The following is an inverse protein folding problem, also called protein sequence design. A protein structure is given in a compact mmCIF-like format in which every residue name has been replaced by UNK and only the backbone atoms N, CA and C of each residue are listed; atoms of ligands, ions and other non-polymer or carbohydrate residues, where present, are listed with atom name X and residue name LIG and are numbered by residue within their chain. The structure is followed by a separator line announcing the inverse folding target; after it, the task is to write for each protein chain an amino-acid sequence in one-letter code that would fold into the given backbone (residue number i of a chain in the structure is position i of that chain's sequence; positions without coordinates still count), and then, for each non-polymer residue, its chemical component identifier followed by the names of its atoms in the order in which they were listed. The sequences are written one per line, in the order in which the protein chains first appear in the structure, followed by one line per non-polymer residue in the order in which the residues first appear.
data_IF_739339369210
#
_entry.id   IF_739339369210
#
_cell.length_a   1.000
_cell.length_b   1.000
_cell.length_c   1.000
_cell.angle_alpha   90.00
_cell.angle_beta   90.00
_cell.angle_gamma   90.00
#
_symmetry.space_group_name_H-M   'P 1'
#
loop_
_entity.id
_entity.type
_entity.pdbx_description
1 polymer ?
#
# COMPACT_ATOMS: atom_id res chain seq x y z
N UNK A 1 -16.21 -11.88 29.24
CA UNK A 1 -15.43 -12.62 28.00
C UNK A 1 -15.78 -11.02 27.02
N UNK A 2 -14.30 -11.17 26.62
CA UNK A 2 -14.30 -9.65 25.79
C UNK A 2 -15.08 -10.21 24.60
N UNK A 3 -15.51 -10.17 23.62
CA UNK A 3 -16.03 -10.12 22.30
C UNK A 3 -14.24 -10.11 21.75
N UNK A 4 -13.99 -11.05 20.70
CA UNK A 4 -13.24 -10.40 19.93
C UNK A 4 -13.28 -9.77 18.45
N UNK A 5 -13.66 -8.72 19.04
CA UNK A 5 -14.20 -7.67 18.00
C UNK A 5 -12.98 -7.99 16.96
N UNK A 6 -13.80 -8.83 15.41
CA UNK A 6 -13.34 -9.72 14.05
C UNK A 6 -12.57 -8.16 13.82
N UNK A 7 -11.21 -8.69 14.03
CA UNK A 7 -9.85 -7.98 13.55
C UNK A 7 -9.25 -7.93 12.34
N UNK A 8 -10.54 -7.40 11.87
CA UNK A 8 -11.25 -7.48 10.36
C UNK A 8 -11.61 -6.08 9.43
N UNK A 9 -10.95 -5.69 8.28
CA UNK A 9 -11.60 -4.45 7.89
C UNK A 9 -12.89 -4.57 7.25
N UNK A 10 -13.62 -3.61 7.82
CA UNK A 10 -15.36 -3.27 7.64
C UNK A 10 -14.80 -2.81 6.15
N UNK A 11 -14.38 -2.37 5.84
CA UNK A 11 -14.25 -1.73 4.33
C UNK A 11 -13.48 -2.30 2.93
N UNK A 12 -13.45 -2.40 1.92
CA UNK A 12 -12.98 -2.67 1.41
C UNK A 12 -12.73 -1.88 -0.45
N UNK A 13 -12.15 -2.33 -0.73
CA UNK A 13 -12.10 -1.93 -3.09
C UNK A 13 -12.03 -4.17 -2.99
N UNK A 14 -13.16 -3.88 -3.71
CA UNK A 14 -13.41 -4.51 -4.84
C UNK A 14 -12.87 -4.16 -6.47
N UNK A 15 -11.58 -4.50 -6.47
CA UNK A 15 -11.15 -4.30 -7.79
C UNK A 15 -11.09 -5.27 -8.93
N UNK A 16 -11.51 -4.58 -10.28
CA UNK A 16 -12.18 -5.12 -11.61
C UNK A 16 -10.82 -5.24 -12.12
N UNK A 17 -10.07 -5.84 -12.62
CA UNK A 17 -8.73 -5.64 -13.58
C UNK A 17 -9.50 -7.18 -14.85
N UNK A 18 -8.87 -6.28 -16.27
CA UNK A 18 -9.25 -6.45 -17.52
C UNK A 18 -7.74 -6.08 -18.62
N UNK A 19 -7.65 -7.75 -19.34
CA UNK A 19 -6.71 -7.70 -19.95
C UNK A 19 -5.30 -6.98 -19.27
N UNK A 20 -5.18 -7.93 -17.66
CA UNK A 20 -3.66 -7.03 -16.89
C UNK A 20 -3.80 -5.51 -16.92
N UNK A 21 -4.92 -4.77 -16.77
CA UNK A 21 -5.32 -3.30 -16.85
C UNK A 21 -6.58 -3.13 -15.27
N UNK A 22 -5.66 -2.39 -15.24
CA UNK A 22 -6.89 -1.95 -13.90
C UNK A 22 -8.18 -1.30 -14.60
N UNK A 23 -9.34 -1.92 -14.47
CA UNK A 23 -10.77 -1.45 -15.30
C UNK A 23 -11.50 -0.56 -13.97
N UNK A 24 -11.85 -1.22 -12.95
CA UNK A 24 -12.68 -0.51 -11.95
C UNK A 24 -12.43 -0.90 -10.67
N UNK A 25 -12.79 0.15 -9.72
CA UNK A 25 -13.16 -0.50 -8.45
C UNK A 25 -14.92 -0.22 -7.81
N UNK A 26 -14.96 -0.84 -6.95
CA UNK A 26 -16.54 -0.63 -5.83
C UNK A 26 -15.45 -0.82 -4.40
N UNK A 27 -16.21 0.42 -3.36
CA UNK A 27 -16.63 -0.09 -1.91
C UNK A 27 -17.41 -1.07 -1.45
N UNK A 28 -16.86 -1.98 -0.99
CA UNK A 28 -17.26 -2.82 -0.56
C UNK A 28 -17.54 -3.69 0.85
N UNK A 29 -18.67 -3.36 1.12
CA UNK A 29 -18.53 -4.31 2.79
C UNK A 29 -18.05 -5.41 3.14
N UNK A 30 -17.01 -5.41 3.93
CA UNK A 30 -16.05 -6.77 3.66
C UNK A 30 -16.95 -7.62 4.89
N UNK A 31 -16.45 -8.88 4.40
CA UNK A 31 -16.77 -10.02 5.57
C UNK A 31 -15.94 -11.38 5.22
N UNK A 32 -14.36 -11.40 6.00
CA UNK A 32 -14.08 -12.67 5.68
C UNK A 32 -15.01 -13.89 5.49
N UNK A 33 -15.24 -14.45 4.72
CA UNK A 33 -15.50 -16.00 4.34
C UNK A 33 -14.28 -16.51 3.71
N UNK A 34 -13.20 -16.47 4.73
CA UNK A 34 -11.68 -17.18 3.77
C UNK A 34 -11.42 -16.82 2.98
N UNK A 35 -11.75 -15.41 2.07
CA UNK A 35 -11.68 -14.76 0.90
C UNK A 35 -9.93 -13.96 1.80
N UNK A 36 -9.32 -13.48 1.11
CA UNK A 36 -7.51 -13.06 1.08
C UNK A 36 -7.59 -12.23 0.02
N UNK A 37 -6.61 -10.91 1.24
CA UNK A 37 -7.11 -9.90 0.73
C UNK A 37 -5.13 -9.17 0.40
N UNK A 38 -5.12 -7.89 -0.13
CA UNK A 38 -3.67 -7.24 0.04
C UNK A 38 -3.97 -5.93 0.21
N UNK A 39 -3.54 -5.54 1.60
CA UNK A 39 -2.85 -4.36 1.74
C UNK A 39 -2.32 -3.17 1.49
N UNK A 40 -2.17 -2.00 0.67
CA UNK A 40 -1.21 -1.24 0.26
C UNK A 40 -0.92 -0.12 1.20
N UNK A 41 0.56 -0.54 1.43
CA UNK A 41 1.07 1.29 2.42
C UNK A 41 2.61 1.65 1.39
N UNK A 42 2.11 3.08 1.82
CA UNK A 42 2.64 4.22 0.89
C UNK A 42 2.15 5.50 1.51
N UNK A 43 3.30 6.39 1.82
CA UNK A 43 3.32 7.84 1.98
C UNK A 43 2.27 8.54 1.00
N UNK A 44 1.37 9.01 1.41
CA UNK A 44 0.60 9.98 0.13
C UNK A 44 1.20 10.86 -0.69
N UNK A 45 2.47 11.49 -0.11
CA UNK A 45 2.90 12.18 -0.94
C UNK A 45 3.93 11.13 -2.24
N UNK A 46 4.34 10.01 -1.73
CA UNK A 46 4.75 9.49 -2.94
C UNK A 46 3.70 8.97 -4.21
N UNK A 47 2.77 8.69 -3.74
CA UNK A 47 1.68 8.22 -4.28
C UNK A 47 1.25 9.55 -5.02
N UNK A 48 1.18 11.06 -4.32
CA UNK A 48 1.09 11.78 -5.07
C UNK A 48 2.21 12.36 -6.59
N UNK A 49 3.26 12.15 -6.19
CA UNK A 49 4.30 11.90 -7.11
C UNK A 49 3.55 10.93 -8.25
N UNK A 50 2.87 9.70 -8.25
CA UNK A 50 2.58 8.96 -9.60
C UNK A 50 1.36 9.97 -10.33
N UNK A 51 0.57 10.60 -9.20
CA UNK A 51 -0.41 11.70 -9.56
C UNK A 51 -0.16 12.46 -10.73
N UNK A 52 0.54 13.17 -10.05
CA UNK A 52 1.42 14.09 -10.81
C UNK A 52 1.86 13.84 -12.48
N UNK A 53 2.20 12.49 -12.12
CA UNK A 53 3.44 12.26 -13.64
C UNK A 53 2.41 11.76 -14.29
N UNK A 54 1.27 11.07 -13.78
CA UNK A 54 -0.17 10.90 -14.76
C UNK A 54 -0.75 12.18 -15.43
N UNK A 55 -0.21 13.29 -15.12
CA UNK A 55 -0.62 14.87 -15.77
C UNK A 55 -2.04 14.99 -15.06
N UNK A 56 -2.40 14.75 -13.92
CA UNK A 56 -3.73 14.98 -12.58
C UNK A 56 -3.54 15.97 -12.16
N UNK A 57 -4.12 16.91 -12.06
CA UNK A 57 -4.29 18.03 -11.21
C UNK A 57 -4.98 18.21 -9.86
N UNK A 58 -4.65 18.61 -8.78
CA UNK A 58 -5.49 18.91 -7.12
C UNK A 58 -6.56 20.18 -7.88
N UNK A 59 -7.68 19.79 -7.33
CA UNK A 59 -8.83 20.53 -7.15
C UNK A 59 -8.66 21.80 -6.24
N UNK A 60 -8.70 23.16 -6.71
CA UNK A 60 -8.86 23.97 -5.43
C UNK A 60 -10.66 24.12 -5.13
N UNK A 61 -10.51 24.81 -3.99
CA UNK A 61 -9.70 25.20 -2.86
C UNK A 61 -9.33 24.41 -2.21
N UNK A 62 -7.90 24.14 -1.60
CA UNK A 62 -6.94 23.66 -0.75
C UNK A 62 -7.47 23.85 0.65
N UNK A 63 -7.93 22.52 1.98
CA UNK A 63 -9.07 23.13 3.02
C UNK A 63 -7.79 23.63 3.60
N UNK A 64 -8.25 24.71 4.97
CA UNK A 64 -7.58 25.08 5.77
C UNK A 64 -6.83 24.37 6.82
N UNK A 65 -5.23 23.92 6.93
CA UNK A 65 -4.59 23.55 7.60
C UNK A 65 -4.71 22.02 6.70
N UNK A 66 -4.77 21.73 5.97
CA UNK A 66 -4.79 20.51 5.17
C UNK A 66 -4.40 20.86 4.00
N UNK A 67 -2.82 19.69 3.81
CA UNK A 67 -2.49 19.82 2.31
C UNK A 67 -3.00 19.11 1.19
N UNK A 68 -3.97 18.39 1.23
CA UNK A 68 -5.15 17.74 0.25
C UNK A 68 -6.37 17.66 0.73
N UNK A 69 -7.39 17.72 -0.02
CA UNK A 69 -8.77 17.94 0.12
C UNK A 69 -9.11 16.69 0.27
N UNK A 70 -10.24 16.09 0.38
CA UNK A 70 -10.51 14.44 0.36
C UNK A 70 -10.94 14.08 -0.83
N UNK A 71 -11.18 14.23 -1.77
CA UNK A 71 -11.61 14.37 -3.03
C UNK A 71 -10.19 14.11 -3.65
N UNK A 72 -9.20 15.47 -3.23
CA UNK A 72 -7.73 14.83 -4.23
C UNK A 72 -6.92 13.25 -3.69
N UNK A 73 -6.99 13.45 -1.81
CA UNK A 73 -6.67 12.33 -0.93
C UNK A 73 -7.27 11.04 -1.97
N UNK A 74 -8.53 10.47 -2.23
CA UNK A 74 -9.11 9.44 -3.19
C UNK A 74 -8.71 9.29 -4.45
N UNK A 75 -8.45 10.55 -5.04
CA UNK A 75 -7.91 10.38 -6.49
C UNK A 75 -6.88 9.79 -6.63
N UNK A 76 -6.09 10.48 -5.43
CA UNK A 76 -4.18 10.27 -5.56
C UNK A 76 -4.31 8.71 -5.01
N UNK A 77 -4.82 8.09 -4.13
CA UNK A 77 -4.97 7.14 -3.70
C UNK A 77 -5.23 5.74 -5.00
N UNK A 78 -6.42 6.01 -5.61
CA UNK A 78 -6.83 5.89 -7.08
C UNK A 78 -5.48 5.39 -8.05
N UNK A 79 -4.78 6.77 -8.24
CA UNK A 79 -3.61 6.37 -9.21
C UNK A 79 -2.83 5.62 -8.40
N UNK A 80 -2.22 5.78 -6.93
CA UNK A 80 -1.67 3.99 -6.73
C UNK A 80 -2.14 2.60 -7.34
N UNK A 81 -3.39 2.88 -6.87
CA UNK A 81 -4.21 1.51 -7.03
C UNK A 81 -3.99 1.02 -8.61
N UNK A 82 -4.13 1.77 -9.82
CA UNK A 82 -3.34 1.66 -11.09
C UNK A 82 -2.88 1.24 -11.21
N UNK A 83 -1.38 2.00 -10.66
CA UNK A 83 -0.54 1.74 -11.04
C UNK A 83 0.00 0.03 -10.06
N UNK A 84 -0.63 0.11 -9.51
CA UNK A 84 -0.26 -1.16 -8.76
C UNK A 84 -0.57 -2.35 -9.60
N UNK A 85 -1.92 -2.51 -9.98
CA UNK A 85 -2.77 -3.21 -10.99
C UNK A 85 -1.67 -3.32 -12.32
N UNK A 86 -1.28 -2.50 -12.87
CA UNK A 86 -0.15 -2.92 -13.77
C UNK A 86 0.90 -3.19 -13.63
N UNK A 87 1.23 -2.93 -12.48
CA UNK A 87 2.47 -3.78 -12.30
C UNK A 87 2.82 -5.33 -12.00
N UNK A 88 1.40 -5.88 -11.56
CA UNK A 88 1.14 -6.77 -11.82
C UNK A 88 0.98 -7.62 -13.23
N UNK A 89 0.61 -6.98 -14.26
CA UNK A 89 0.56 -7.71 -15.80
C UNK A 89 1.93 -8.57 -15.91
N UNK A 90 2.88 -7.75 -15.62
CA UNK A 90 4.14 -8.95 -15.39
C UNK A 90 4.67 -10.30 -14.81
N UNK A 91 3.57 -10.39 -13.80
CA UNK A 91 3.95 -11.72 -12.76
C UNK A 91 2.76 -12.92 -13.84
N UNK A 92 2.31 -12.98 -15.09
CA UNK A 92 1.53 -14.04 -15.57
C UNK A 92 0.30 -14.43 -14.35
N UNK A 93 -0.35 -13.69 -13.96
CA UNK A 93 -1.74 -13.45 -13.99
C UNK A 93 -2.88 -13.91 -14.67
N UNK A 94 -3.83 -14.56 -14.61
CA UNK A 94 -4.85 -14.21 -15.91
C UNK A 94 -5.46 -12.74 -15.92
N UNK A 95 -5.69 -12.81 -17.72
CA UNK A 95 -5.94 -11.27 -18.08
C UNK A 95 -6.89 -10.86 -17.37
N UNK A 96 -7.85 -11.53 -17.07
CA UNK A 96 -9.14 -10.91 -16.21
C UNK A 96 -9.52 -11.43 -14.83
N UNK A 97 -9.03 -11.07 -13.75
CA UNK A 97 -9.62 -11.20 -12.40
C UNK A 97 -10.25 -9.85 -11.81
N UNK A 98 -10.54 -10.77 -10.49
CA UNK A 98 -11.26 -9.51 -9.42
C UNK A 98 -10.29 -9.78 -8.30
N UNK A 99 -9.64 -8.63 -7.42
CA UNK A 99 -8.96 -8.71 -6.12
C UNK A 99 -9.64 -8.17 -5.28
N UNK A 100 -9.76 -8.18 -3.97
CA UNK A 100 -9.61 -7.72 -2.98
C UNK A 100 -8.37 -6.43 -2.22
N UNK A 101 -8.64 -5.39 -2.11
CA UNK A 101 -7.61 -4.48 -1.97
C UNK A 101 -8.09 -3.56 -0.97
N UNK A 102 -7.38 -3.67 -0.08
CA UNK A 102 -7.39 -2.50 1.18
C UNK A 102 -6.70 -1.46 0.91
N UNK A 103 -6.77 -0.38 0.46
CA UNK A 103 -6.08 1.15 0.04
C UNK A 103 -7.09 2.30 0.76
N UNK A 104 -6.38 2.59 2.19
CA UNK A 104 -6.45 3.86 2.72
C UNK A 104 -7.75 4.67 2.27
N UNK A 105 -7.86 6.00 2.14
CA UNK A 105 -8.53 6.83 1.37
C UNK A 105 -9.79 6.12 0.09
N UNK A 106 -9.43 5.28 0.00
CA UNK A 106 -10.85 4.21 -0.90
C UNK A 106 -11.75 2.96 -0.13
N UNK A 107 -11.28 2.64 1.19
CA UNK A 107 -11.68 1.91 1.87
C UNK A 107 -12.10 2.69 2.98
N UNK A 108 -11.70 4.19 3.67
CA UNK A 108 -12.20 4.58 4.39
C UNK A 108 -13.49 5.82 4.00
N UNK A 109 -14.46 5.41 5.12
CA UNK A 109 -16.15 5.79 4.91
C UNK A 109 -16.10 7.17 5.30
N UNK A 110 -16.65 8.38 4.90
CA UNK A 110 -16.69 9.50 4.73
C UNK A 110 -16.89 10.26 5.96
N UNK A 111 -18.05 9.12 6.70
CA UNK A 111 -19.07 9.73 7.89
C UNK A 111 -17.53 9.51 8.87
N UNK A 112 -17.99 10.72 9.74
CA UNK A 112 -16.28 11.03 10.42
C UNK A 112 -15.95 9.81 11.40
N UNK A 113 -16.97 9.77 12.67
CA UNK A 113 -16.69 8.52 13.55
C UNK A 113 -16.63 6.93 12.96
N UNK A 114 -17.41 6.68 12.11
CA UNK A 114 -17.16 5.56 11.02
C UNK A 114 -15.69 5.68 10.87
N UNK A 115 -15.24 6.20 9.77
CA UNK A 115 -14.15 6.69 9.84
C UNK A 115 -12.86 6.55 10.93
N UNK A 116 -12.88 7.29 11.90
CA UNK A 116 -12.66 7.59 13.35
C UNK A 116 -12.13 5.86 13.59
N UNK A 117 -13.07 5.47 13.65
CA UNK A 117 -13.24 3.84 13.80
C UNK A 117 -12.41 2.78 13.29
N UNK A 118 -12.47 2.77 11.29
CA UNK A 118 -11.88 2.26 10.88
C UNK A 118 -10.48 2.81 10.78
N UNK A 119 -10.25 3.50 11.13
CA UNK A 119 -8.60 4.54 11.02
C UNK A 119 -8.05 3.78 12.65
N UNK A 120 -8.58 3.26 13.69
CA UNK A 120 -7.95 3.06 14.87
C UNK A 120 -8.19 1.18 14.72
N UNK A 121 -8.10 0.71 13.52
CA UNK A 121 -7.69 -0.82 13.38
C UNK A 121 -6.88 -0.91 12.56
N UNK A 122 -5.95 0.30 12.23
CA UNK A 122 -5.16 -0.17 10.86
C UNK A 122 -3.92 -1.43 11.40
N UNK A 123 -3.43 -1.11 12.42
CA UNK A 123 -2.68 -2.61 12.53
C UNK A 123 -3.54 -3.88 12.61
N UNK A 124 -4.76 -3.89 12.95
CA UNK A 124 -5.47 -5.38 12.84
C UNK A 124 -5.34 -5.13 11.46
N UNK A 125 -5.99 -4.16 10.60
CA UNK A 125 -6.33 -4.64 9.25
C UNK A 125 -5.16 -4.87 8.30
N UNK A 126 -3.56 -4.23 8.97
CA UNK A 126 -2.68 -5.06 8.16
C UNK A 126 -1.73 -6.50 8.99
N UNK A 127 -2.26 -6.51 10.19
CA UNK A 127 -1.47 -7.87 10.28
C UNK A 127 -3.05 -9.17 9.83
N UNK A 128 -3.95 -8.60 9.00
CA UNK A 128 -4.74 -9.86 8.91
C UNK A 128 -4.96 -9.50 6.80
N UNK A 129 -3.85 -8.69 6.58
CA UNK A 129 -3.95 -8.75 5.22
C UNK A 129 -3.02 -10.13 4.81
N UNK A 130 -3.26 -10.72 3.88
CA UNK A 130 -2.47 -12.14 3.44
C UNK A 130 -0.95 -11.34 2.87
N UNK A 131 -1.31 -10.39 2.00
CA UNK A 131 -0.04 -9.71 1.27
C UNK A 131 -0.10 -8.12 2.10
N UNK A 132 1.07 -7.39 2.17
CA UNK A 132 1.21 -6.24 1.93
C UNK A 132 1.81 -5.68 1.22
N UNK A 133 1.42 -4.63 0.29
CA UNK A 133 2.15 -4.22 -0.59
C UNK A 133 2.46 -2.93 -0.51
N UNK A 134 4.12 -2.51 -0.66
CA UNK A 134 5.00 -1.48 0.07
C UNK A 134 4.91 -0.61 -1.01
N UNK A 135 4.99 0.76 -1.32
CA UNK A 135 5.20 1.53 -2.08
C UNK A 135 6.35 3.09 -1.85
N UNK A 136 7.02 3.37 -2.18
CA UNK A 136 7.85 4.78 -2.47
C UNK A 136 7.61 5.24 -4.00
N UNK A 137 8.14 6.55 -4.10
CA UNK A 137 8.31 7.50 -5.38
C UNK A 137 9.77 7.42 -6.20
N UNK A 138 11.09 6.38 -5.29
CA UNK A 138 11.99 6.78 -4.90
C UNK A 138 12.80 5.56 -5.84
N UNK A 139 13.28 5.97 -6.87
CA UNK A 139 13.71 4.89 -8.14
C UNK A 139 14.67 4.51 -7.31
N UNK A 140 14.73 3.05 -8.03
CA UNK A 140 15.26 1.95 -7.36
C UNK A 140 15.45 1.49 -5.93
N UNK A 141 14.24 1.84 -5.37
CA UNK A 141 13.85 1.68 -4.23
C UNK A 141 13.37 0.36 -3.46
N UNK A 142 14.41 -0.82 -2.84
CA UNK A 142 13.93 -1.64 -2.84
C UNK A 142 13.09 -1.96 -1.11
N UNK A 143 12.90 -0.47 -0.51
CA UNK A 143 11.77 -0.40 0.57
C UNK A 143 12.46 -1.10 2.26
N UNK A 144 13.69 -1.58 2.36
CA UNK A 144 14.19 -1.90 3.11
C UNK A 144 15.33 -1.27 4.23
N UNK A 145 15.32 -0.34 3.42
CA UNK A 145 16.52 1.32 3.81
C UNK A 145 15.47 2.15 5.09
N UNK A 146 16.05 2.30 5.89
CA UNK A 146 14.78 3.57 6.42
C UNK A 146 15.74 5.01 5.83
N UNK A 147 16.21 5.07 4.71
CA UNK A 147 16.35 6.71 3.63
C UNK A 147 15.06 6.52 2.96
N UNK A 148 14.66 5.43 2.79
CA UNK A 148 12.95 4.68 2.01
C UNK A 148 11.82 6.08 2.52
N UNK A 149 11.40 6.56 1.59
CA UNK A 149 10.12 7.47 2.52
C UNK A 149 9.10 6.69 3.23
N UNK A 150 8.57 5.75 2.59
CA UNK A 150 7.96 4.52 3.47
C UNK A 150 8.36 4.12 4.49
N UNK A 151 9.75 3.86 4.45
CA UNK A 151 10.04 3.32 5.63
C UNK A 151 10.32 4.10 6.66
N UNK A 152 10.22 5.55 6.66
CA UNK A 152 10.69 6.25 8.04
C UNK A 152 9.08 6.76 8.35
N UNK A 153 8.09 5.96 7.89
CA UNK A 153 6.39 6.34 8.87
C UNK A 153 6.68 5.31 10.37
N UNK A 154 6.40 6.24 11.26
CA UNK A 154 6.07 5.48 12.44
C UNK A 154 5.68 3.62 12.35
N UNK A 155 4.18 4.06 11.82
CA UNK A 155 3.31 2.84 11.92
C UNK A 155 3.84 1.51 10.79
N UNK A 156 5.17 2.06 9.86
CA UNK A 156 5.75 0.72 8.57
C UNK A 156 5.85 -0.20 9.27
N UNK A 157 6.49 -0.46 10.62
CA UNK A 157 6.92 -2.06 11.02
C UNK A 157 5.97 -2.62 11.31
N UNK A 158 4.57 -1.85 11.84
CA UNK A 158 3.40 -2.83 12.45
C UNK A 158 2.53 -3.21 11.40
N UNK A 159 2.87 -2.27 9.96
CA UNK A 159 2.40 -2.75 8.65
C UNK A 159 2.77 -4.08 8.04
N UNK A 160 4.30 -4.55 8.65
CA UNK A 160 4.79 -5.61 7.62
C UNK A 160 5.10 -6.60 8.45
N UNK A 161 4.72 -6.36 10.17
CA UNK A 161 5.21 -7.34 11.18
C UNK A 161 4.57 -8.86 10.99
N UNK A 162 3.50 -9.17 10.79
CA UNK A 162 2.81 -9.75 10.81
C UNK A 162 2.05 -10.42 9.38
N UNK A 163 2.67 -9.40 8.17
CA UNK A 163 2.69 -10.26 7.09
C UNK A 163 2.62 -11.79 6.64
N UNK A 164 2.23 -12.17 5.43
CA UNK A 164 2.71 -13.76 4.83
C UNK A 164 3.56 -13.31 3.97
N UNK A 165 3.29 -12.46 3.10
CA UNK A 165 4.18 -12.29 1.73
C UNK A 165 3.94 -10.26 2.13
N UNK A 166 5.07 -9.72 1.57
CA UNK A 166 5.58 -8.63 1.16
C UNK A 166 5.62 -8.54 -0.35
N UNK A 167 4.90 -7.70 -0.89
CA UNK A 167 4.79 -7.09 -2.32
C UNK A 167 5.66 -5.54 -2.62
N UNK A 168 6.86 -6.01 -3.01
CA UNK A 168 8.10 -4.39 -2.77
C UNK A 168 7.35 -3.55 -4.40
N UNK A 169 6.37 -2.85 -4.54
CA UNK A 169 6.42 -2.14 -5.73
C UNK A 169 7.82 -0.90 -6.05
N UNK A 170 8.58 -1.22 -6.98
CA UNK A 170 9.96 -0.72 -7.20
C UNK A 170 9.75 -0.02 -8.64
N UNK A 171 10.12 1.23 -8.39
CA UNK A 171 10.37 2.11 -9.80
C UNK A 171 11.82 2.17 -10.40
N UNK A 172 11.45 1.67 -11.44
CA UNK A 172 12.94 1.64 -12.62
C UNK A 172 13.23 2.30 -13.62
N UNK A 173 14.19 2.48 -14.47
CA UNK A 173 14.02 3.56 -15.70
C UNK A 173 14.30 2.59 -16.64
N UNK A 174 13.59 2.25 -17.42
CA UNK A 174 12.77 1.40 -18.43
C UNK A 174 14.03 1.45 -19.49
N UNK A 175 15.17 0.28 -19.55
CA UNK A 175 15.74 0.53 -20.85
C UNK A 175 15.23 0.84 -22.41
N UNK A 176 16.17 1.22 -23.00
CA UNK A 176 16.30 2.03 -24.07
C UNK A 176 14.97 2.93 -24.49
N UNK A 177 14.09 3.49 -23.42
CA UNK A 177 12.85 4.37 -23.97
C UNK A 177 13.12 5.60 -23.29
N UNK A 178 14.28 6.13 -23.78
CA UNK A 178 14.31 7.43 -23.06
C UNK A 178 14.14 8.20 -21.58
N UNK A 179 14.46 7.36 -20.86
CA UNK A 179 14.63 7.50 -19.20
C UNK A 179 12.67 7.57 -18.56
N UNK A 180 12.14 6.76 -19.76
CA UNK A 180 10.93 6.35 -18.57
C UNK A 180 10.62 5.44 -17.70
N UNK A 181 9.72 6.07 -16.65
CA UNK A 181 10.06 5.00 -15.43
C UNK A 181 9.15 4.08 -15.30
N UNK A 182 9.01 2.56 -15.16
CA UNK A 182 8.39 1.71 -15.10
C UNK A 182 7.83 1.34 -13.41
N UNK A 183 7.31 1.13 -13.11
CA UNK A 183 6.70 -0.06 -11.91
C UNK A 183 6.82 -1.43 -12.35
N UNK A 184 7.87 -2.09 -11.26
CA UNK A 184 7.91 -3.50 -11.06
C UNK A 184 7.35 -4.15 -9.65
N UNK A 185 6.79 -4.90 -9.78
CA UNK A 185 6.23 -5.75 -8.71
C UNK A 185 6.72 -6.85 -8.46
N UNK A 186 7.63 -6.94 -7.06
CA UNK A 186 8.69 -7.90 -6.60
C UNK A 186 8.60 -8.71 -5.30
N UNK A 187 7.73 -9.75 -5.29
CA UNK A 187 7.38 -10.75 -4.39
C UNK A 187 8.37 -11.16 -3.44
N UNK A 188 8.37 -11.28 -2.20
CA UNK A 188 9.12 -12.22 -1.41
C UNK A 188 8.25 -12.26 0.14
N UNK A 189 8.95 -13.68 0.80
CA UNK A 189 8.45 -13.31 2.00
C UNK A 189 8.21 -12.84 2.85
N UNK A 190 7.32 -12.54 3.86
CA UNK A 190 7.64 -11.42 4.73
C UNK A 190 8.92 -11.47 5.94
N UNK A 191 9.11 -12.34 6.32
CA UNK A 191 10.55 -13.14 6.83
C UNK A 191 11.61 -12.56 6.42
N UNK A 192 11.84 -12.93 4.57
CA UNK A 192 13.05 -12.70 4.39
C UNK A 192 13.15 -11.09 3.85
N UNK A 193 12.37 -10.04 4.03
CA UNK A 193 12.17 -8.60 3.99
C UNK A 193 12.67 -7.70 5.13
N UNK A 194 11.61 -8.51 6.55
CA UNK A 194 12.03 -8.17 7.82
C UNK A 194 13.74 -8.27 7.78
N UNK A 195 13.89 -9.76 7.32
CA UNK A 195 15.83 -10.24 7.71
C UNK A 195 16.47 -8.72 7.01
N UNK A 196 16.15 -8.60 5.44
CA UNK A 196 16.41 -7.58 5.05
C UNK A 196 16.89 -5.95 5.94
N UNK A 197 15.62 -6.10 6.14
CA UNK A 197 15.52 -4.33 6.99
C UNK A 197 16.29 -4.54 8.13
N UNK A 198 16.06 -6.18 8.75
CA UNK A 198 17.45 -5.93 10.08
C UNK A 198 19.00 -5.92 9.84
N UNK A 199 18.93 -6.62 8.67
CA UNK A 199 20.09 -6.08 8.32
C UNK A 199 20.63 -4.39 8.12
N UNK A 200 19.56 -4.08 7.53
CA UNK A 200 20.59 -2.29 7.14
C UNK A 200 20.07 -2.04 8.85
N UNK A 201 19.35 -2.47 9.65
CA UNK A 201 19.26 -1.87 10.77
C UNK A 201 20.28 -1.69 11.96
N UNK A 202 20.90 -2.98 11.81
CA UNK A 202 21.96 -3.57 12.43
C UNK A 202 23.31 -2.67 11.76
N UNK A 203 23.78 -2.27 10.52
CA UNK A 203 24.47 -1.60 9.67
C UNK A 203 24.13 -0.15 10.29
N UNK A 204 23.50 0.37 10.83
CA UNK A 204 22.92 2.20 10.51
C UNK A 204 23.10 2.27 12.11
N UNK A 205 23.41 1.17 12.93
CA UNK A 205 23.35 1.43 14.78
C UNK A 205 21.99 1.46 14.95
N UNK A 206 20.99 0.85 14.57
CA UNK A 206 19.36 1.23 14.87
C UNK A 206 18.70 -0.31 15.78
N UNK A 207 19.59 -0.30 17.26
CA UNK A 207 19.28 -1.84 17.71
C UNK A 207 18.18 -1.75 18.01
N UNK A 208 17.20 -0.94 18.81
CA UNK A 208 16.01 -0.66 18.93
C UNK A 208 14.91 -1.63 17.78
N UNK A 209 15.48 -1.07 16.55
CA UNK A 209 14.84 -1.44 15.39
C UNK A 209 15.10 -2.83 14.89
N UNK A 210 16.56 -3.13 15.25
CA UNK A 210 16.49 -4.81 14.75
C UNK A 210 16.58 -5.40 16.17
N UNK A 211 15.98 -5.27 16.84
CA UNK A 211 15.21 -6.09 18.52
C UNK A 211 13.60 -6.44 17.64
N UNK A 212 12.95 -5.18 17.19
CA UNK A 212 11.65 -5.21 17.15
C UNK A 212 11.70 -6.42 15.43
N UNK A 213 12.37 -6.38 14.55
CA UNK A 213 12.23 -6.93 13.42
C UNK A 213 12.50 -8.67 13.58
N UNK A 214 12.60 -8.89 14.59
CA UNK A 214 13.15 -10.30 14.93
C UNK A 214 12.73 -11.51 15.53
N UNK A 215 11.45 -10.16 16.10
CA UNK A 215 10.17 -11.30 16.67
C UNK A 215 9.15 -11.71 15.18
#
# INVERSE_FOLDING_TARGET
VYEVASSEPRWMVEVTIQDGKYFSHKQINWKADGRRYTAISYPVDSAFVLFSEAGKRLQDPKPEGKKYALEDRKRIAEQLLIEYCSARRDQQVPPDWTEFVWIDELCLPEEKEERATELSRLTDIFRAAHTVAVFCHDVGCNHTSFTCQWGRRLYTLGEILHANKVQRMTREILPGKGAEIGTFLYSESARSFRERMMNHAAKAGKWHLHSLLRQ
#
